data_IF_077082104601
#
_entry.id   IF_077082104601
#
_cell.length_a   1.000
_cell.length_b   1.000
_cell.length_c   1.000
_cell.angle_alpha   90.00
_cell.angle_beta   90.00
_cell.angle_gamma   90.00
#
_symmetry.space_group_name_H-M   'P 1'
#
loop_
_entity.id
_entity.type
_entity.pdbx_description
1 polymer ?
#
# COMPACT_ATOMS: atom_id res chain seq x y z
N UNK A 1 5.85 23.39 -17.43
CA UNK A 1 6.91 23.21 -17.07
C UNK A 1 6.23 21.11 -17.26
N UNK A 2 6.90 20.62 -18.46
CA UNK A 2 6.30 19.22 -18.91
C UNK A 2 6.12 18.77 -17.63
N UNK A 3 5.29 17.57 -17.34
CA UNK A 3 4.60 16.87 -16.47
C UNK A 3 4.78 14.96 -17.01
N UNK A 4 4.78 15.12 -18.22
CA UNK A 4 5.28 13.71 -18.60
C UNK A 4 4.62 13.41 -19.96
N UNK A 5 4.77 12.04 -20.31
CA UNK A 5 4.24 11.57 -22.20
C UNK A 5 4.07 10.44 -21.90
N UNK A 6 2.88 10.20 -22.03
CA UNK A 6 2.12 9.26 -22.05
C UNK A 6 0.94 8.84 -23.42
N UNK A 7 0.46 7.42 -23.54
CA UNK A 7 -0.56 6.88 -24.65
C UNK A 7 -1.45 6.52 -24.23
N UNK A 8 -2.77 6.76 -24.82
CA UNK A 8 -4.19 6.41 -24.93
C UNK A 8 -4.00 5.58 -26.17
N UNK A 9 -5.03 4.54 -26.23
CA UNK A 9 -5.54 3.52 -26.97
C UNK A 9 -7.19 3.61 -26.68
N UNK A 10 -7.64 4.64 -27.47
CA UNK A 10 -8.70 5.08 -27.72
C UNK A 10 -9.86 4.25 -29.17
N UNK A 11 -10.69 3.50 -28.47
CA UNK A 11 -11.84 3.38 -29.98
C UNK A 11 -11.19 3.34 -30.88
N UNK A 12 -11.05 2.20 -31.72
CA UNK A 12 -10.59 1.77 -33.10
C UNK A 12 -9.00 2.00 -33.26
N UNK A 13 -8.15 0.64 -32.36
CA UNK A 13 -6.92 0.95 -32.63
C UNK A 13 -5.74 1.61 -32.81
N UNK A 14 -5.76 3.23 -32.74
CA UNK A 14 -5.37 4.41 -32.79
C UNK A 14 -4.82 4.60 -31.62
N UNK A 15 -3.25 4.63 -31.86
CA UNK A 15 -2.76 4.95 -30.07
C UNK A 15 -2.61 6.86 -30.04
N UNK A 16 -2.69 7.38 -29.54
CA UNK A 16 -2.54 8.81 -29.18
C UNK A 16 -1.29 9.15 -28.32
N UNK A 17 -0.46 9.83 -28.82
CA UNK A 17 0.19 10.61 -28.08
C UNK A 17 0.03 11.49 -27.04
N UNK A 18 0.18 11.66 -26.01
CA UNK A 18 -0.46 12.63 -25.14
C UNK A 18 0.78 13.36 -24.03
N UNK A 19 0.85 14.17 -24.59
CA UNK A 19 1.90 15.39 -23.97
C UNK A 19 1.09 16.32 -22.78
N UNK A 20 1.56 16.45 -21.26
CA UNK A 20 0.88 17.10 -20.21
C UNK A 20 1.88 17.85 -19.61
N UNK A 21 1.65 18.96 -19.41
CA UNK A 21 2.28 20.17 -19.05
C UNK A 21 1.57 20.82 -18.03
N UNK A 22 2.14 21.37 -16.83
CA UNK A 22 1.89 22.17 -15.67
C UNK A 22 1.28 23.48 -16.29
N UNK A 23 0.66 24.16 -16.39
CA UNK A 23 -0.02 25.45 -16.92
C UNK A 23 -0.45 26.70 -15.38
N UNK A 24 -0.15 27.34 -15.33
CA UNK A 24 -0.61 28.76 -13.99
C UNK A 24 -1.29 29.70 -15.49
N UNK A 25 -2.60 29.95 -14.36
CA UNK A 25 -3.40 31.11 -14.78
C UNK A 25 -2.89 32.14 -14.95
N UNK A 26 -2.90 33.02 -16.22
CA UNK A 26 -2.64 34.41 -16.29
C UNK A 26 -3.93 35.37 -16.84
N UNK A 27 -4.97 35.05 -16.36
CA UNK A 27 -6.39 35.85 -16.00
C UNK A 27 -7.26 34.99 -16.95
N UNK A 28 -8.67 35.79 -17.32
CA UNK A 28 -9.26 35.12 -17.16
C UNK A 28 -10.56 34.90 -16.60
N UNK A 29 -11.71 34.14 -17.36
CA UNK A 29 -13.02 33.66 -16.44
C UNK A 29 -12.81 32.18 -16.94
N UNK A 30 -13.10 31.23 -16.16
CA UNK A 30 -13.00 29.92 -16.43
C UNK A 30 -15.27 29.73 -16.86
N UNK A 31 -14.75 28.96 -18.42
CA UNK A 31 -15.74 28.81 -19.15
C UNK A 31 -15.48 27.36 -20.18
N UNK A 32 -16.65 26.56 -19.76
CA UNK A 32 -16.64 25.06 -20.69
C UNK A 32 -16.63 25.63 -22.59
N UNK A 33 -15.50 25.02 -23.07
CA UNK A 33 -15.44 25.08 -24.77
C UNK A 33 -16.52 23.98 -25.21
N UNK A 34 -16.30 24.34 -26.76
CA UNK A 34 -16.60 23.33 -27.39
C UNK A 34 -16.89 22.04 -27.42
N UNK A 35 -15.65 21.25 -26.97
CA UNK A 35 -15.39 20.11 -26.70
C UNK A 35 -15.77 19.28 -25.06
N UNK A 36 -16.00 20.68 -24.54
CA UNK A 36 -16.49 20.41 -23.00
C UNK A 36 -17.82 20.76 -22.98
N UNK A 37 -18.63 19.86 -21.66
CA UNK A 37 -19.96 19.89 -21.18
C UNK A 37 -19.91 21.19 -19.56
N UNK A 38 -18.70 20.83 -19.26
CA UNK A 38 -18.42 21.43 -18.16
C UNK A 38 -16.96 21.64 -17.62
N UNK A 39 -16.67 22.69 -16.83
CA UNK A 39 -15.73 23.29 -16.52
C UNK A 39 -15.38 23.78 -14.95
N UNK A 40 -14.80 23.19 -14.15
CA UNK A 40 -14.50 23.23 -12.65
C UNK A 40 -13.38 23.66 -12.49
N UNK A 41 -13.19 23.93 -10.93
CA UNK A 41 -11.71 24.12 -10.03
C UNK A 41 -12.25 22.93 -9.05
N UNK A 42 -11.22 21.48 -9.22
CA UNK A 42 -11.32 20.86 -8.67
C UNK A 42 -9.71 19.96 -8.05
N UNK A 43 -10.14 20.17 -5.87
CA UNK A 43 -9.29 19.52 -5.21
C UNK A 43 -8.35 18.11 -5.80
N UNK A 44 -7.12 18.21 -6.02
CA UNK A 44 -6.38 16.84 -6.41
C UNK A 44 -7.04 15.81 -5.48
N UNK A 45 -7.39 16.02 -4.29
CA UNK A 45 -7.87 14.99 -3.19
C UNK A 45 -9.21 14.27 -3.69
N UNK A 46 -10.37 15.17 -4.62
CA UNK A 46 -11.31 15.35 -5.25
C UNK A 46 -11.58 15.42 -6.04
N UNK A 47 -10.89 14.78 -7.07
CA UNK A 47 -11.41 14.69 -8.35
C UNK A 47 -12.34 14.19 -8.93
N UNK A 48 -13.02 14.51 -9.93
CA UNK A 48 -14.20 13.61 -10.57
C UNK A 48 -13.46 12.46 -11.63
N UNK A 49 -14.26 11.34 -11.85
CA UNK A 49 -14.27 10.61 -12.66
C UNK A 49 -13.69 11.32 -14.18
N UNK A 50 -12.43 10.56 -14.38
CA UNK A 50 -11.12 11.04 -15.33
C UNK A 50 -11.80 10.89 -16.66
N UNK A 51 -11.89 10.94 -18.02
CA UNK A 51 -12.78 10.77 -19.00
C UNK A 51 -11.52 9.61 -19.78
N UNK A 52 -10.35 9.66 -19.35
CA UNK A 52 -8.68 9.29 -20.16
C UNK A 52 -7.88 8.66 -18.67
N UNK A 53 -7.29 7.10 -18.82
CA UNK A 53 -6.47 6.97 -18.35
C UNK A 53 -5.52 7.75 -17.54
N UNK A 54 -4.97 8.12 -19.03
CA UNK A 54 -3.49 9.05 -18.89
C UNK A 54 -3.40 10.13 -18.74
N UNK A 55 -5.10 10.68 -18.15
CA UNK A 55 -5.24 12.37 -16.91
C UNK A 55 -4.92 11.88 -15.75
N UNK A 56 -5.33 10.21 -15.24
CA UNK A 56 -4.86 9.82 -14.08
C UNK A 56 -3.62 9.50 -13.58
N UNK A 57 -3.20 8.81 -14.36
CA UNK A 57 -1.55 9.16 -14.54
C UNK A 57 -0.52 9.86 -14.51
N UNK A 58 -1.25 10.66 -15.30
CA UNK A 58 -0.57 12.40 -15.12
C UNK A 58 -0.80 13.18 -13.81
N UNK A 59 -1.58 13.04 -13.18
CA UNK A 59 -1.87 13.51 -11.95
C UNK A 59 -1.19 13.06 -11.07
N UNK A 60 -1.26 11.43 -10.72
CA UNK A 60 -0.09 10.52 -9.91
C UNK A 60 1.37 10.68 -10.22
N UNK A 61 2.12 11.33 -11.34
CA UNK A 61 2.84 11.34 -11.45
C UNK A 61 3.17 12.66 -11.43
N UNK A 62 2.43 14.02 -11.68
CA UNK A 62 2.63 14.86 -11.30
C UNK A 62 2.56 15.15 -9.18
N UNK A 63 1.63 14.12 -8.62
CA UNK A 63 2.03 13.74 -7.25
C UNK A 63 2.95 13.89 -6.72
N UNK A 64 3.72 12.68 -7.69
CA UNK A 64 4.54 12.27 -7.50
C UNK A 64 5.95 13.60 -7.70
N UNK A 65 6.16 14.24 -8.80
CA UNK A 65 6.71 14.74 -8.78
C UNK A 65 6.71 16.26 -7.86
N UNK A 66 5.79 16.55 -7.27
CA UNK A 66 5.35 17.48 -6.79
C UNK A 66 5.97 17.30 -5.29
N UNK A 67 5.48 16.09 -4.65
CA UNK A 67 5.45 15.99 -3.41
C UNK A 67 6.63 15.18 -3.43
N UNK A 68 7.96 14.71 -4.15
CA UNK A 68 8.77 13.69 -4.17
C UNK A 68 8.08 12.00 -3.57
N UNK A 69 8.77 11.16 -3.12
CA UNK A 69 8.19 10.32 -2.73
C UNK A 69 7.05 10.71 -1.75
N UNK A 70 6.02 9.82 -1.42
CA UNK A 70 5.15 10.24 -0.28
C UNK A 70 5.65 10.68 1.10
N UNK A 71 6.85 10.35 1.20
CA UNK A 71 7.61 10.54 2.56
C UNK A 71 8.71 11.80 2.48
N UNK A 72 8.48 12.63 1.58
CA UNK A 72 8.90 13.83 1.79
C UNK A 72 7.91 15.12 2.60
N UNK A 73 8.80 15.30 3.42
CA UNK A 73 8.61 16.24 4.89
C UNK A 73 9.20 17.37 4.16
N UNK A 74 8.70 18.39 4.07
CA UNK A 74 9.09 19.97 3.94
C UNK A 74 9.07 20.85 4.80
N UNK A 75 8.30 20.92 5.97
CA UNK A 75 7.96 21.59 7.30
C UNK A 75 8.05 20.80 8.64
N UNK A 76 8.72 21.00 9.32
CA UNK A 76 8.63 20.81 10.77
C UNK A 76 7.20 20.52 11.43
N UNK A 77 6.73 19.24 12.00
CA UNK A 77 5.42 19.03 12.47
C UNK A 77 5.14 19.98 13.49
N UNK A 78 6.93 20.55 13.93
CA UNK A 78 6.69 21.06 15.95
C UNK A 78 6.41 22.59 15.26
N UNK A 79 7.25 23.11 14.81
CA UNK A 79 7.44 24.68 14.35
C UNK A 79 7.46 25.19 12.86
N UNK A 80 6.90 24.27 12.28
CA UNK A 80 6.41 24.66 11.09
C UNK A 80 7.21 25.17 9.87
N UNK A 81 8.54 25.65 9.99
CA UNK A 81 9.85 25.90 9.34
C UNK A 81 10.05 25.10 8.49
N UNK A 82 10.55 25.11 7.04
CA UNK A 82 11.47 24.67 6.27
C UNK A 82 12.32 23.70 6.36
N UNK A 83 12.62 22.10 6.35
CA UNK A 83 13.27 21.24 6.70
C UNK A 83 14.47 21.33 5.79
N UNK A 84 15.95 21.49 6.58
CA UNK A 84 16.88 21.21 5.67
C UNK A 84 17.38 19.93 5.38
N UNK A 85 18.45 19.71 4.59
CA UNK A 85 19.02 18.45 4.64
C UNK A 85 20.29 18.40 5.78
N UNK A 86 19.98 17.90 6.66
CA UNK A 86 21.63 17.38 8.00
C UNK A 86 21.95 15.86 7.44
N UNK A 87 23.25 15.82 7.89
CA UNK A 87 24.16 14.64 7.43
C UNK A 87 24.12 14.22 8.68
N UNK A 88 23.63 12.90 9.54
CA UNK A 88 23.38 12.22 10.43
C UNK A 88 23.75 11.35 10.36
N UNK A 89 25.42 11.24 11.00
CA UNK A 89 25.86 9.28 10.88
C UNK A 89 26.55 9.35 8.99
N UNK A 90 25.93 8.49 8.37
CA UNK A 90 25.85 8.09 7.28
C UNK A 90 25.00 8.53 6.18
N UNK A 91 23.58 9.19 6.55
CA UNK A 91 22.78 9.46 5.46
C UNK A 91 22.38 10.92 5.90
N UNK A 92 21.62 11.81 4.94
CA UNK A 92 20.91 12.99 5.12
C UNK A 92 19.55 12.65 5.60
N UNK A 93 19.50 13.34 6.27
CA UNK A 93 17.30 13.14 7.09
C UNK A 93 16.91 14.86 6.61
N UNK A 94 15.87 14.97 6.18
CA UNK A 94 14.89 16.38 6.57
C UNK A 94 15.47 17.06 8.07
N UNK A 95 15.56 17.75 8.63
CA UNK A 95 16.24 18.51 10.05
C UNK A 95 15.49 19.69 10.34
N UNK A 96 14.80 20.10 10.99
CA UNK A 96 14.99 21.18 11.69
C UNK A 96 16.13 22.21 11.95
N UNK A 97 16.43 23.32 11.07
CA UNK A 97 17.14 24.16 11.79
C UNK A 97 16.68 25.05 12.94
N UNK A 98 15.37 25.16 13.26
CA UNK A 98 15.41 25.78 14.50
C UNK A 98 14.89 25.26 15.63
N UNK A 99 14.34 24.24 15.80
CA UNK A 99 13.72 22.95 16.97
C UNK A 99 14.39 21.80 17.39
N UNK A 100 15.45 21.39 16.04
CA UNK A 100 16.40 20.49 16.17
C UNK A 100 15.26 18.95 15.95
N UNK A 101 14.30 19.20 15.44
CA UNK A 101 13.46 17.72 15.22
C UNK A 101 14.21 17.36 14.17
N UNK A 102 14.09 16.06 13.79
CA UNK A 102 14.97 15.50 12.73
C UNK A 102 13.43 14.56 12.67
N UNK A 103 13.12 14.45 11.12
CA UNK A 103 12.74 13.05 10.24
C UNK A 103 12.82 11.81 9.80
N UNK A 104 12.90 11.02 10.74
CA UNK A 104 13.56 9.78 10.48
C UNK A 104 12.61 8.63 9.31
N UNK A 105 12.84 8.41 7.83
CA UNK A 105 12.20 7.38 7.51
C UNK A 105 12.48 6.15 8.10
N UNK A 106 11.45 5.72 8.92
CA UNK A 106 11.31 4.53 9.38
C UNK A 106 10.77 3.57 8.62
N UNK A 107 10.75 2.22 8.29
CA UNK A 107 10.13 1.11 8.04
C UNK A 107 8.49 1.31 8.43
N UNK A 108 7.50 0.93 7.64
CA UNK A 108 6.05 1.00 7.65
C UNK A 108 5.74 -0.28 8.62
N UNK A 109 5.34 -0.85 10.02
CA UNK A 109 5.55 -1.68 10.60
C UNK A 109 3.96 -2.66 9.90
N UNK A 110 4.01 -3.59 9.82
CA UNK A 110 2.67 -4.52 9.11
C UNK A 110 2.69 -5.85 10.14
N UNK A 111 2.08 -6.29 10.25
CA UNK A 111 1.36 -7.53 11.29
C UNK A 111 0.39 -8.79 9.73
N UNK A 112 1.35 -9.85 9.81
CA UNK A 112 0.06 -10.74 8.80
C UNK A 112 0.18 -11.88 9.91
N UNK A 113 -0.65 -13.06 9.32
CA UNK A 113 -1.02 -14.32 10.04
C UNK A 113 -0.88 -15.43 8.96
N UNK A 114 -0.55 -16.63 9.50
CA UNK A 114 -0.44 -17.59 9.00
C UNK A 114 -1.78 -18.41 10.21
N UNK A 115 -2.76 -18.53 9.38
CA UNK A 115 -4.01 -19.38 10.00
C UNK A 115 -4.17 -20.21 9.27
N UNK A 116 -4.35 -21.97 10.05
CA UNK A 116 -4.62 -23.14 9.42
C UNK A 116 -5.90 -23.52 10.11
N UNK A 117 -6.45 -24.44 9.12
CA UNK A 117 -7.90 -25.78 9.85
C UNK A 117 -7.26 -26.57 10.15
N UNK A 118 -8.63 -27.69 10.83
CA UNK A 118 -8.15 -28.78 11.76
C UNK A 118 -7.73 -29.96 10.40
N UNK A 119 -7.75 -29.46 9.13
CA UNK A 119 -7.11 -30.14 7.83
C UNK A 119 -6.03 -29.69 7.28
N UNK A 120 -5.41 -28.66 8.32
CA UNK A 120 -4.01 -28.13 7.67
C UNK A 120 -3.48 -27.42 6.99
N UNK A 121 -4.69 -26.90 5.96
CA UNK A 121 -4.98 -26.21 5.19
C UNK A 121 -5.39 -24.72 5.66
N UNK A 122 -4.18 -23.65 4.65
CA UNK A 122 -3.99 -22.38 4.85
C UNK A 122 -4.83 -21.30 4.88
N UNK A 123 -5.35 -20.18 5.93
CA UNK A 123 -6.31 -19.54 5.18
C UNK A 123 -5.26 -18.47 3.93
N UNK A 124 -5.69 -18.00 3.34
CA UNK A 124 -5.41 -16.83 2.06
C UNK A 124 -6.51 -16.09 2.03
N UNK A 125 -6.38 -14.57 1.41
CA UNK A 125 -7.20 -13.69 1.24
C UNK A 125 -7.16 -13.09 0.24
N UNK A 126 -7.89 -12.76 -0.75
CA UNK A 126 -7.75 -12.41 -2.34
C UNK A 126 -8.22 -10.67 -2.37
N UNK A 127 -7.48 -9.79 -2.41
CA UNK A 127 -7.14 -8.59 -2.42
C UNK A 127 -7.68 -7.68 -3.26
N UNK A 128 -8.53 -7.10 -2.96
CA UNK A 128 -9.55 -6.41 -3.85
C UNK A 128 -8.86 -5.12 -4.36
N UNK A 129 -7.45 -4.36 -3.52
CA UNK A 129 -7.55 -2.89 -3.90
C UNK A 129 -6.24 -2.79 -4.10
N UNK A 130 -5.34 -2.24 -5.20
CA UNK A 130 -4.03 -1.89 -5.88
C UNK A 130 -3.11 -1.64 -4.69
N UNK A 131 -2.04 -1.95 -4.76
CA UNK A 131 -1.26 -2.78 -5.73
C UNK A 131 -1.52 -4.43 -5.63
N UNK A 132 -1.27 -4.70 -6.94
CA UNK A 132 -1.98 -6.74 -6.84
C UNK A 132 -3.37 -7.01 -6.68
N UNK A 133 -4.16 -6.38 -7.16
CA UNK A 133 -5.62 -6.83 -6.75
C UNK A 133 -6.02 -8.13 -7.76
N UNK A 134 -6.68 -8.84 -6.75
CA UNK A 134 -6.36 -10.34 -7.62
C UNK A 134 -6.01 -11.00 -7.01
N UNK A 135 -4.42 -10.90 -6.48
CA UNK A 135 -3.47 -11.64 -6.01
C UNK A 135 -4.00 -12.29 -4.31
N UNK A 136 -3.49 -13.45 -4.03
CA UNK A 136 -3.62 -13.98 -2.83
C UNK A 136 -2.62 -13.54 -1.43
N UNK A 137 -2.70 -13.25 -0.64
CA UNK A 137 -2.46 -12.73 0.73
C UNK A 137 -2.26 -13.68 1.66
N UNK A 138 -1.32 -13.57 2.90
CA UNK A 138 -1.86 -13.93 3.77
C UNK A 138 -2.64 -12.90 4.88
N UNK A 139 -3.53 -12.74 5.80
CA UNK A 139 -4.35 -12.18 6.08
C UNK A 139 -3.40 -11.08 6.97
N UNK A 140 -3.84 -9.92 6.97
CA UNK A 140 -2.64 -8.96 7.51
C UNK A 140 -2.97 -7.64 6.55
N UNK A 141 -2.30 -6.56 8.15
CA UNK A 141 -2.44 -5.06 7.19
C UNK A 141 -1.33 -4.59 8.78
N UNK A 142 -1.84 -3.02 8.56
CA UNK A 142 -0.73 -2.05 9.32
C UNK A 142 -0.88 -1.87 10.50
N UNK A 143 0.09 -1.99 11.39
CA UNK A 143 -0.02 -1.72 12.89
C UNK A 143 -0.68 -0.24 13.56
N UNK A 144 -1.38 0.04 13.39
CA UNK A 144 -2.25 1.02 14.38
C UNK A 144 -1.42 1.69 15.09
N UNK A 145 -2.10 3.24 15.74
CA UNK A 145 -1.18 4.07 16.65
C UNK A 145 -1.72 3.27 17.73
N UNK A 146 -0.88 3.54 18.85
CA UNK A 146 -1.30 2.38 20.21
C UNK A 146 -1.68 1.14 20.00
N UNK A 147 -1.16 0.43 18.61
CA UNK A 147 -1.61 -1.08 18.90
C UNK A 147 -0.50 -1.80 18.85
N UNK A 148 -0.41 -3.26 19.52
CA UNK A 148 0.52 -4.02 19.33
C UNK A 148 0.94 -4.69 17.86
N UNK A 149 2.14 -5.66 17.77
CA UNK A 149 1.45 -6.30 16.68
C UNK A 149 0.68 -7.44 16.79
N UNK A 150 0.78 -8.13 17.60
CA UNK A 150 -0.47 -9.20 18.00
C UNK A 150 -1.81 -8.72 17.69
N UNK A 151 -2.24 -8.06 18.92
CA UNK A 151 -3.58 -6.95 18.48
C UNK A 151 -3.65 -6.48 16.91
N UNK A 152 -2.88 -5.83 16.21
CA UNK A 152 -3.09 -5.83 14.82
C UNK A 152 -3.13 -7.49 13.79
N UNK A 153 -2.99 -8.17 13.91
CA UNK A 153 -2.51 -9.24 13.71
C UNK A 153 -4.20 -10.42 13.83
N UNK A 154 -4.36 -10.01 15.09
CA UNK A 154 -5.82 -10.13 15.80
C UNK A 154 -7.39 -10.04 14.86
N UNK A 155 -6.98 -8.34 14.80
CA UNK A 155 -7.96 -7.37 14.33
C UNK A 155 -7.81 -7.29 12.40
N UNK A 156 -7.19 -7.67 12.06
CA UNK A 156 -6.84 -7.42 10.71
C UNK A 156 -7.25 -9.05 10.28
N UNK A 157 -7.11 -10.23 10.63
CA UNK A 157 -7.79 -11.39 10.32
C UNK A 157 -9.09 -11.33 11.26
N UNK A 158 -9.40 -10.93 11.78
CA UNK A 158 -11.04 -10.88 12.21
C UNK A 158 -12.05 -9.89 11.00
N UNK A 159 -11.17 -8.63 10.34
CA UNK A 159 -11.73 -7.73 9.52
C UNK A 159 -11.93 -7.90 8.36
N UNK A 160 -10.72 -9.08 7.93
CA UNK A 160 -10.59 -9.30 6.26
C UNK A 160 -11.58 -10.73 6.36
N UNK A 161 -11.43 -11.66 7.49
CA UNK A 161 -11.81 -13.07 7.35
C UNK A 161 -13.21 -13.89 8.09
N UNK A 162 -13.69 -12.44 9.02
CA UNK A 162 -14.27 -13.02 10.21
C UNK A 162 -14.07 -13.97 11.02
N UNK A 163 -12.77 -14.33 10.78
CA UNK A 163 -12.84 -15.47 11.60
C UNK A 163 -12.10 -15.13 13.20
N UNK A 164 -11.90 -15.50 14.21
CA UNK A 164 -11.36 -15.29 15.61
C UNK A 164 -10.58 -16.71 15.82
N UNK A 165 -8.88 -15.73 16.43
CA UNK A 165 -8.21 -16.70 16.39
C UNK A 165 -6.93 -16.45 17.51
N UNK A 166 -6.10 -17.14 18.26
CA UNK A 166 -5.33 -17.33 18.88
C UNK A 166 -4.09 -17.18 18.41
N UNK A 167 -3.11 -16.09 18.72
CA UNK A 167 -2.08 -16.69 18.31
C UNK A 167 -1.23 -17.68 19.30
N UNK A 168 -0.50 -18.40 18.62
CA UNK A 168 0.44 -19.42 19.29
C UNK A 168 2.00 -19.09 19.11
N UNK A 169 2.45 -18.35 17.78
CA UNK A 169 3.92 -17.84 18.50
C UNK A 169 4.10 -16.65 17.00
N UNK A 170 5.05 -15.70 17.56
CA UNK A 170 5.85 -15.24 16.42
C UNK A 170 6.57 -16.32 15.58
N UNK A 171 6.35 -16.26 13.85
CA UNK A 171 6.60 -16.83 13.26
C UNK A 171 8.25 -16.16 12.78
N UNK A 172 8.62 -15.05 12.41
CA UNK A 172 9.48 -14.23 11.74
C UNK A 172 9.28 -12.94 11.82
N UNK A 173 10.34 -11.78 11.45
CA UNK A 173 10.44 -10.72 11.17
C UNK A 173 10.92 -10.47 9.52
N UNK A 174 10.43 -9.84 8.96
CA UNK A 174 11.13 -9.60 7.20
C UNK A 174 11.17 -8.15 7.23
N UNK A 175 11.80 -7.69 6.27
CA UNK A 175 11.77 -6.38 5.94
C UNK A 175 11.89 -6.51 4.48
N UNK A 176 10.83 -5.44 3.30
CA UNK A 176 11.19 -5.69 2.60
C UNK A 176 10.94 -4.44 1.45
N UNK A 177 11.25 -3.54 0.66
CA UNK A 177 10.80 -2.52 -0.27
C UNK A 177 9.42 -2.66 -0.31
N UNK A 178 8.42 -1.29 -0.18
CA UNK A 178 7.60 -1.35 -0.34
C UNK A 178 7.03 -1.18 -1.98
N UNK A 179 5.77 -1.74 -1.87
CA UNK A 179 5.17 -1.81 -3.05
C UNK A 179 4.26 -0.80 -3.99
N UNK A 180 4.01 0.09 -2.66
CA UNK A 180 3.06 1.64 -3.05
C UNK A 180 4.71 2.41 -3.27
N UNK A 181 5.79 2.04 -2.49
CA UNK A 181 6.78 3.21 -2.80
C UNK A 181 8.10 2.59 -2.40
N UNK A 182 9.14 2.47 -3.23
CA UNK A 182 10.16 1.55 -3.69
C UNK A 182 11.46 2.79 -2.68
N UNK A 183 11.24 3.93 -2.39
CA UNK A 183 11.78 4.52 -0.96
C UNK A 183 11.49 3.91 0.36
N UNK A 184 10.33 3.23 0.38
CA UNK A 184 10.16 3.20 1.98
C UNK A 184 9.86 1.36 1.85
N UNK A 185 10.61 1.35 3.04
CA UNK A 185 10.30 -0.20 3.38
C UNK A 185 9.04 -0.65 4.46
N UNK A 186 9.04 -1.77 4.35
CA UNK A 186 7.84 -2.26 5.08
C UNK A 186 8.26 -3.44 6.15
N UNK A 187 7.85 -3.26 7.14
CA UNK A 187 8.85 -4.12 8.31
C UNK A 187 7.22 -5.31 8.63
N UNK A 188 7.45 -6.23 8.55
CA UNK A 188 6.38 -7.22 8.36
C UNK A 188 6.93 -8.19 9.96
N UNK A 189 6.07 -8.50 11.12
CA UNK A 189 5.85 -9.30 11.66
C UNK A 189 5.23 -10.04 11.23
N UNK A 190 5.28 -11.82 11.18
CA UNK A 190 4.74 -12.77 10.78
C UNK A 190 4.11 -13.68 11.81
N UNK A 191 3.03 -14.06 12.08
CA UNK A 191 2.58 -15.03 13.35
C UNK A 191 1.97 -16.22 12.95
N UNK A 192 1.85 -17.07 13.58
CA UNK A 192 0.84 -18.32 13.52
C UNK A 192 -0.15 -18.31 14.41
N UNK A 193 -1.30 -18.25 14.00
CA UNK A 193 -2.40 -18.41 14.72
C UNK A 193 -3.72 -19.72 14.77
N UNK A 194 -4.17 -20.33 15.69
CA UNK A 194 -5.41 -21.22 15.60
C UNK A 194 -6.44 -20.74 15.71
N UNK A 195 -7.79 -21.30 14.86
CA UNK A 195 -9.12 -20.71 14.89
C UNK A 195 -9.62 -20.79 16.40
N UNK A 196 -10.19 -20.35 16.85
CA UNK A 196 -11.05 -20.60 18.26
C UNK A 196 -12.55 -20.07 17.85
N UNK A 197 -12.75 -19.42 17.07
CA UNK A 197 -14.67 -19.07 16.19
C UNK A 197 -14.68 -18.15 15.03
N UNK A 198 -15.74 -18.05 14.93
CA UNK A 198 -16.16 -17.02 13.71
C UNK A 198 -16.47 -17.81 12.35
N UNK A 199 -16.78 -17.25 11.86
CA UNK A 199 -17.33 -18.13 10.65
C UNK A 199 -16.63 -16.86 8.96
N UNK A 200 -16.12 -17.91 8.38
CA UNK A 200 -15.14 -17.27 6.98
C UNK A 200 -15.95 -16.78 6.27
N UNK A 201 -15.89 -15.17 6.42
CA UNK A 201 -16.72 -14.09 5.30
C UNK A 201 -15.29 -13.45 4.97
N UNK A 202 -15.35 -12.88 3.48
CA UNK A 202 -14.63 -11.93 3.48
C UNK A 202 -15.04 -10.77 3.34
N UNK A 203 -14.22 -10.08 4.10
CA UNK A 203 -14.71 -8.67 4.24
C UNK A 203 -13.37 -7.50 4.13
N UNK A 204 -14.07 -6.25 4.82
CA UNK A 204 -13.01 -4.87 4.75
C UNK A 204 -12.76 -4.66 2.90
N UNK A 205 -10.72 -4.98 2.82
CA UNK A 205 -10.39 -5.28 1.65
C UNK A 205 -9.81 -6.26 1.27
N UNK A 206 -10.37 -7.54 1.62
CA UNK A 206 -10.37 -9.06 0.98
C UNK A 206 -11.69 -9.08 -0.15
N UNK A 207 -11.48 -9.45 -1.21
CA UNK A 207 -12.49 -9.92 -2.19
C UNK A 207 -13.12 -11.25 -1.86
N UNK A 208 -12.14 -11.95 -1.08
CA UNK A 208 -12.55 -13.16 -1.36
C UNK A 208 -11.65 -13.62 0.00
N UNK A 209 -11.61 -15.12 0.86
CA UNK A 209 -11.19 -15.71 1.80
C UNK A 209 -11.22 -17.21 1.80
N UNK A 210 -10.50 -17.92 1.90
CA UNK A 210 -10.59 -19.77 1.55
C UNK A 210 -9.21 -20.44 1.93
N UNK A 211 -9.72 -21.20 2.47
CA UNK A 211 -8.49 -22.49 2.69
C UNK A 211 -7.79 -23.81 1.73
N UNK A 212 -6.26 -23.07 1.71
CA UNK A 212 -5.59 -23.82 0.25
C UNK A 212 -5.20 -25.14 0.96
N UNK A 213 -5.01 -26.08 0.11
CA UNK A 213 -4.23 -27.47 0.71
C UNK A 213 -2.31 -27.21 0.31
N UNK A 214 -1.72 -27.05 0.84
CA UNK A 214 -0.02 -26.71 0.34
C UNK A 214 0.06 -27.01 -1.05
N UNK A 215 -0.20 -28.41 -1.80
CA UNK A 215 -0.44 -28.67 -2.85
C UNK A 215 -1.24 -28.04 -4.05
N UNK A 216 -2.01 -27.15 -3.08
CA UNK A 216 -3.04 -26.53 -4.30
C UNK A 216 -3.13 -24.66 -4.17
N UNK A 217 -1.69 -24.13 -3.55
CA UNK A 217 -1.73 -23.10 -3.45
C UNK A 217 -1.74 -22.12 -4.58
N UNK A 218 -2.46 -21.15 -4.79
CA UNK A 218 -2.40 -20.27 -5.82
C UNK A 218 -1.10 -19.83 -6.47
N UNK A 219 -0.97 -19.55 -7.52
CA UNK A 219 -0.06 -19.62 -8.35
C UNK A 219 0.62 -18.39 -8.19
N UNK A 220 -0.59 -16.89 -7.72
CA UNK A 220 -0.37 -15.80 -7.90
C UNK A 220 -0.38 -15.13 -6.30
N UNK A 221 0.84 -15.71 -5.67
CA UNK A 221 0.84 -14.94 -4.25
C UNK A 221 1.23 -13.60 -4.63
N UNK A 222 0.59 -12.70 -3.40
CA UNK A 222 0.68 -10.99 -3.89
C UNK A 222 2.01 -10.63 -3.97
N UNK A 223 2.95 -11.37 -2.76
CA UNK A 223 4.35 -10.85 -2.75
C UNK A 223 5.07 -11.98 -2.39
N UNK A 224 6.82 -12.14 -2.64
CA UNK A 224 7.71 -12.82 -2.39
C UNK A 224 7.77 -13.20 -1.13
N UNK A 225 7.35 -12.15 0.10
CA UNK A 225 7.19 -12.36 1.62
C UNK A 225 6.33 -13.18 1.70
N UNK A 226 5.10 -13.37 0.94
CA UNK A 226 3.89 -14.51 1.76
C UNK A 226 4.81 -15.90 0.91
N UNK A 227 5.23 -15.95 -0.07
CA UNK A 227 5.86 -17.09 -0.15
C UNK A 227 7.14 -17.64 0.89
N UNK A 228 7.83 -16.86 0.97
CA UNK A 228 9.03 -16.73 2.39
C UNK A 228 8.24 -17.46 3.23
N UNK A 229 7.03 -16.63 4.16
CA UNK A 229 6.78 -16.85 4.88
C UNK A 229 5.87 -18.19 5.25
N UNK A 230 5.07 -18.91 3.95
CA UNK A 230 4.77 -20.20 4.13
C UNK A 230 5.60 -21.25 4.01
N UNK A 231 7.01 -20.58 3.03
CA UNK A 231 8.16 -21.74 3.32
C UNK A 231 8.66 -22.03 4.77
N UNK A 232 8.83 -21.11 5.35
CA UNK A 232 9.45 -20.91 6.65
C UNK A 232 8.69 -21.64 7.94
N UNK A 233 7.12 -21.65 7.93
CA UNK A 233 6.65 -22.35 8.29
C UNK A 233 6.27 -23.65 8.00
N UNK A 234 6.38 -23.67 7.03
CA UNK A 234 6.43 -25.52 6.52
C UNK A 234 7.77 -26.30 7.19
N UNK A 235 8.97 -25.14 6.76
CA UNK A 235 10.49 -26.03 7.48
C UNK A 235 9.89 -25.89 8.94
N UNK A 236 9.26 -25.30 9.75
CA UNK A 236 9.07 -24.89 11.19
C UNK A 236 8.50 -26.49 11.67
N UNK A 237 7.30 -26.89 10.92
CA UNK A 237 5.96 -27.96 11.25
C UNK A 237 6.73 -28.84 11.05
N UNK A 238 7.60 -29.41 10.40
CA UNK A 238 8.43 -30.87 9.56
C UNK A 238 9.75 -30.90 10.55
N UNK A 239 9.91 -30.15 12.01
CA UNK A 239 10.59 -30.89 12.86
C UNK A 239 10.16 -31.39 14.29
N UNK A 240 9.22 -31.35 14.03
CA UNK A 240 8.52 -32.45 15.17
C UNK A 240 7.50 -33.63 14.05
#
# INVERSE_FOLDING_TARGET
>A
ALIGTYSDIIHDWRSHLVLIYRGRTIGGELKPGDDAEAVDWFSMYRLPELAFPSGRSALEQWLYIRNGPATAVHYCPRCRCALERRLIGNREYPACPTCHYVHFHNPIPVAETIVTDAEGRILLVKRKLPPRSGDWALPGGHIDFNESAEEAAIREVKEETGLEIKLSRLLCTMGFPSLLNPEQSVLKAIFVGEIHGGVLTAGDDAEDAQFFHWSELPKNLATESVEMALQKWRESSNKF
#
